data_IF_698781723606
#
_entry.id   IF_698781723606
#
_cell.length_a   1.000
_cell.length_b   1.000
_cell.length_c   1.000
_cell.angle_alpha   90.00
_cell.angle_beta   90.00
_cell.angle_gamma   90.00
#
_symmetry.space_group_name_H-M   'P 1'
#
loop_
_entity.id
_entity.type
_entity.pdbx_description
1 polymer ?
#
# COMPACT_ATOMS: atom_id res chain seq x y z
N UNK A 1 -41.36 61.17 11.79
CA UNK A 1 -41.43 59.99 11.55
C UNK A 1 -40.46 58.84 11.03
N UNK A 2 -40.00 57.99 11.92
CA UNK A 2 -40.12 57.20 12.96
C UNK A 2 -39.93 56.23 13.28
N UNK A 3 -38.85 55.46 13.38
CA UNK A 3 -38.26 54.43 14.11
C UNK A 3 -37.07 54.06 14.74
N UNK A 4 -36.92 53.94 15.99
CA UNK A 4 -36.45 52.85 16.77
C UNK A 4 -36.67 51.64 17.48
N UNK A 5 -35.43 50.82 16.92
CA UNK A 5 -36.08 49.93 17.86
C UNK A 5 -34.93 48.96 17.43
N UNK A 6 -33.95 48.95 18.60
CA UNK A 6 -32.71 47.13 19.38
C UNK A 6 -33.36 46.65 19.79
N UNK A 7 -33.23 45.31 19.54
CA UNK A 7 -32.75 44.04 21.23
C UNK A 7 -33.59 42.74 20.63
N UNK A 8 -32.63 41.89 21.52
CA UNK A 8 -32.84 40.35 22.04
C UNK A 8 -32.97 39.76 20.41
N UNK A 9 -31.49 38.45 20.18
CA UNK A 9 -30.99 37.51 21.14
C UNK A 9 -31.18 35.85 20.76
N UNK A 10 -30.60 35.12 20.39
CA UNK A 10 -30.99 34.09 20.94
C UNK A 10 -30.82 32.78 19.48
N UNK A 11 -29.72 32.21 19.32
CA UNK A 11 -29.70 30.33 19.25
C UNK A 11 -30.39 29.96 17.99
N UNK A 12 -29.38 29.34 17.26
CA UNK A 12 -29.40 28.32 16.45
C UNK A 12 -27.63 27.26 16.66
N UNK A 13 -27.31 27.48 17.47
CA UNK A 13 -26.21 26.13 18.29
C UNK A 13 -27.38 25.03 17.77
N UNK A 14 -26.49 23.68 17.16
CA UNK A 14 -27.32 22.32 16.61
C UNK A 14 -27.20 22.00 14.63
N UNK A 15 -26.47 21.33 14.99
CA UNK A 15 -25.93 20.45 13.82
C UNK A 15 -24.95 20.46 13.61
N UNK A 16 -23.60 20.44 13.73
CA UNK A 16 -22.33 20.27 13.89
C UNK A 16 -22.34 18.63 14.76
N UNK A 17 -23.32 18.15 13.95
CA UNK A 17 -22.50 16.38 14.07
C UNK A 17 -21.56 15.90 13.10
N UNK A 18 -20.63 16.28 13.42
CA UNK A 18 -19.03 15.65 13.20
C UNK A 18 -19.68 14.67 13.71
N UNK A 19 -20.09 13.81 12.25
CA UNK A 19 -19.67 12.36 12.34
C UNK A 19 -18.16 12.20 12.07
N UNK A 20 -17.26 12.62 13.12
CA UNK A 20 -16.55 11.52 13.62
C UNK A 20 -16.29 9.82 13.81
N UNK A 21 -17.01 9.94 12.52
CA UNK A 21 -16.57 8.03 11.92
C UNK A 21 -14.97 7.76 12.34
N UNK A 22 -15.14 7.07 13.74
CA UNK A 22 -13.64 6.43 14.02
C UNK A 22 -13.68 5.45 12.62
N UNK A 23 -12.42 5.62 11.98
CA UNK A 23 -11.99 5.38 11.01
C UNK A 23 -11.89 3.87 11.71
N UNK A 24 -12.54 2.57 11.17
CA UNK A 24 -12.01 1.59 11.62
C UNK A 24 -10.37 1.05 11.45
N UNK A 25 -9.75 0.99 12.48
CA UNK A 25 -8.41 0.74 12.28
C UNK A 25 -8.24 -1.03 12.46
N UNK A 26 -7.63 -0.87 11.05
CA UNK A 26 -7.28 -2.67 11.30
C UNK A 26 -5.67 -3.03 11.26
N UNK A 27 -5.26 -3.43 12.65
CA UNK A 27 -4.51 -3.00 13.08
C UNK A 27 -3.14 -3.81 11.70
N UNK A 28 -2.94 -5.23 11.61
CA UNK A 28 -2.58 -5.68 10.52
C UNK A 28 -2.14 -4.72 8.93
N UNK A 29 -3.15 -4.32 8.69
CA UNK A 29 -2.83 -3.71 7.53
C UNK A 29 -1.98 -1.75 7.45
N UNK A 30 -2.83 -1.76 8.69
CA UNK A 30 -1.79 -0.32 9.38
C UNK A 30 -0.69 -0.67 9.32
N UNK A 31 0.04 -1.54 10.04
CA UNK A 31 1.02 -2.19 10.16
C UNK A 31 1.70 -2.18 8.90
N UNK A 32 1.29 -2.84 8.13
CA UNK A 32 1.81 -2.92 6.28
C UNK A 32 2.12 -1.06 5.95
N UNK A 33 1.03 -0.66 5.68
CA UNK A 33 1.74 0.85 5.44
C UNK A 33 2.47 1.62 6.42
N UNK A 34 2.26 1.05 7.66
CA UNK A 34 3.51 2.43 8.29
C UNK A 34 5.17 1.70 7.95
N UNK A 35 5.12 0.57 7.47
CA UNK A 35 6.23 -0.46 7.29
C UNK A 35 6.60 0.18 5.30
N UNK A 36 5.62 0.43 4.90
CA UNK A 36 5.78 0.50 3.74
C UNK A 36 6.11 2.24 3.21
N UNK A 37 5.18 2.79 4.09
CA UNK A 37 6.23 4.31 4.99
C UNK A 37 6.96 4.64 4.98
N UNK A 38 7.66 3.90 6.21
CA UNK A 38 9.05 3.69 6.81
C UNK A 38 10.37 3.28 5.53
N UNK A 39 10.42 2.65 4.48
CA UNK A 39 10.88 2.15 3.92
C UNK A 39 11.22 3.48 2.74
N UNK A 40 9.58 3.94 2.60
CA UNK A 40 9.99 5.12 1.57
C UNK A 40 10.76 6.27 2.30
N UNK A 41 10.60 6.49 3.80
CA UNK A 41 11.00 7.36 4.49
C UNK A 41 12.62 7.54 4.89
N UNK A 42 13.19 6.48 5.18
CA UNK A 42 14.24 6.05 5.36
C UNK A 42 15.04 5.49 4.27
N UNK A 43 14.91 5.05 3.40
CA UNK A 43 15.64 4.02 2.53
C UNK A 43 16.07 4.77 1.15
N UNK A 44 17.51 5.71 0.88
CA UNK A 44 18.03 5.90 -0.35
C UNK A 44 18.52 4.91 -0.77
N UNK A 45 17.83 4.10 -1.64
CA UNK A 45 18.16 3.23 -2.60
C UNK A 45 17.61 3.59 -4.08
N UNK A 46 18.47 2.83 -5.19
CA UNK A 46 18.42 2.85 -6.92
C UNK A 46 17.52 1.22 -6.58
N UNK A 47 16.74 1.75 -7.77
CA UNK A 47 15.95 0.86 -8.37
C UNK A 47 17.14 -0.01 -8.98
N UNK A 48 17.14 -1.25 -9.17
CA UNK A 48 17.68 -2.15 -10.40
C UNK A 48 17.02 -3.22 -10.47
N UNK A 49 16.78 -3.58 -12.06
CA UNK A 49 16.34 -4.62 -12.29
C UNK A 49 17.33 -6.03 -11.34
N UNK A 50 16.07 -7.11 -11.05
CA UNK A 50 17.00 -8.24 -9.92
C UNK A 50 17.27 -7.75 -8.49
N UNK A 51 17.52 -6.45 -8.39
CA UNK A 51 18.10 -6.14 -6.86
C UNK A 51 17.04 -6.85 -6.11
N UNK A 52 17.59 -7.09 -4.86
CA UNK A 52 16.87 -8.07 -3.57
C UNK A 52 17.50 -7.80 -2.39
N UNK A 53 18.29 -6.90 -2.15
CA UNK A 53 18.79 -6.24 -1.25
C UNK A 53 18.78 -5.12 -0.10
N UNK A 54 18.43 -4.57 0.89
CA UNK A 54 18.35 -3.93 1.81
C UNK A 54 20.21 -4.01 3.20
N UNK A 55 21.01 -3.49 2.38
CA UNK A 55 22.28 -3.55 3.44
C UNK A 55 22.23 -2.15 4.27
N UNK A 56 23.22 -2.21 4.98
CA UNK A 56 23.69 -1.26 5.66
C UNK A 56 23.98 -0.01 4.77
N UNK A 57 23.49 1.59 4.92
CA UNK A 57 23.17 3.09 4.56
C UNK A 57 25.31 2.85 3.35
N UNK A 58 25.97 2.93 4.13
CA UNK A 58 27.29 2.89 3.34
C UNK A 58 27.95 1.95 2.16
N UNK A 59 27.07 1.01 2.14
CA UNK A 59 26.48 -0.02 0.47
C UNK A 59 25.24 0.66 -0.06
N UNK A 60 24.71 1.26 0.99
CA UNK A 60 23.64 1.59 -0.58
C UNK A 60 24.10 3.36 -0.87
N UNK A 61 24.92 3.95 -0.22
CA UNK A 61 25.72 5.03 -0.78
C UNK A 61 26.71 5.03 -1.95
N UNK A 62 27.27 3.66 -1.61
CA UNK A 62 28.32 3.11 -2.94
C UNK A 62 27.15 2.81 -4.29
N UNK A 63 26.44 1.85 -4.18
CA UNK A 63 25.69 1.70 -5.08
C UNK A 63 25.36 3.51 -5.47
N UNK A 64 24.39 4.27 -5.11
CA UNK A 64 24.16 5.80 -5.49
C UNK A 64 25.30 6.14 -6.41
N UNK A 65 26.40 5.97 -5.84
CA UNK A 65 27.55 7.10 -6.16
C UNK A 65 27.71 6.26 -7.52
N UNK A 66 27.64 4.64 -7.73
CA UNK A 66 28.48 4.34 -9.06
C UNK A 66 27.27 4.53 -9.63
N UNK A 67 25.93 4.47 -9.50
CA UNK A 67 25.25 4.56 -10.77
C UNK A 67 24.91 6.29 -10.60
N UNK A 68 25.38 7.09 -10.19
CA UNK A 68 25.62 8.72 -10.66
C UNK A 68 26.46 8.73 -11.63
N UNK A 69 27.69 7.59 -11.41
CA UNK A 69 29.29 8.09 -12.66
C UNK A 69 28.67 7.25 -13.69
N UNK A 70 28.00 6.66 -13.66
CA UNK A 70 27.85 5.11 -14.85
C UNK A 70 26.80 6.04 -15.70
N UNK A 71 25.43 6.26 -14.76
CA UNK A 71 24.48 6.64 -15.43
C UNK A 71 23.69 5.47 -16.28
N UNK A 72 23.74 4.67 -15.65
CA UNK A 72 23.56 2.95 -16.94
C UNK A 72 22.50 2.85 -16.90
N UNK A 73 21.49 2.25 -17.81
CA UNK A 73 20.39 2.02 -17.72
C UNK A 73 19.90 0.84 -16.87
N UNK A 74 18.33 0.72 -16.44
CA UNK A 74 17.64 0.06 -15.58
C UNK A 74 18.29 -1.58 -15.35
N UNK A 75 18.42 -1.67 -16.46
CA UNK A 75 19.36 -3.82 -16.63
C UNK A 75 20.53 -3.67 -16.51
N UNK A 76 21.17 -2.70 -17.01
CA UNK A 76 22.71 -2.85 -17.31
C UNK A 76 23.00 -2.58 -15.66
N UNK A 77 22.29 -1.88 -15.07
CA UNK A 77 22.88 -1.68 -13.48
C UNK A 77 23.53 -2.21 -12.61
N UNK A 78 23.59 -3.56 -12.76
CA UNK A 78 24.01 -4.80 -11.99
C UNK A 78 25.42 -4.68 -12.99
N UNK A 79 25.49 -4.83 -13.93
CA UNK A 79 27.01 -5.29 -14.74
C UNK A 79 27.56 -3.56 -14.55
N UNK A 80 27.09 -2.99 -14.39
CA UNK A 80 28.20 -1.75 -14.55
C UNK A 80 28.54 -1.32 -13.22
N UNK A 81 27.76 -1.55 -12.23
CA UNK A 81 27.26 -1.28 -11.28
C UNK A 81 27.68 -2.36 -9.87
N UNK A 82 28.39 -3.50 -9.73
CA UNK A 82 28.41 -4.88 -9.55
C UNK A 82 28.13 -4.15 -7.60
N UNK A 83 28.47 -3.13 -6.79
CA UNK A 83 27.86 -3.28 -5.71
C UNK A 83 26.62 -3.14 -5.37
N UNK A 84 25.48 -2.73 -6.55
CA UNK A 84 24.00 -2.50 -6.22
C UNK A 84 24.07 -4.14 -5.87
N UNK A 85 24.22 -5.30 -6.34
CA UNK A 85 24.16 -7.03 -5.55
C UNK A 85 23.98 -6.62 -4.38
N UNK A 86 24.71 -5.40 -3.45
CA UNK A 86 24.49 -5.25 -2.08
C UNK A 86 23.92 -4.42 -1.51
N UNK A 87 22.50 -3.58 -2.05
CA UNK A 87 22.13 -2.88 -1.88
C UNK A 87 21.09 -2.21 -3.29
N UNK A 88 20.15 -2.69 -3.45
CA UNK A 88 19.02 -2.42 -4.25
C UNK A 88 18.20 -3.03 -3.85
N UNK A 89 16.46 -2.50 -4.55
CA UNK A 89 15.58 -3.20 -4.70
C UNK A 89 14.87 -2.90 -5.99
N UNK A 90 14.33 -4.36 -6.47
CA UNK A 90 12.87 -4.21 -7.46
C UNK A 90 12.08 -3.95 -7.10
N UNK A 91 10.58 -3.82 -7.39
CA UNK A 91 9.27 -3.96 -7.44
C UNK A 91 9.09 -5.08 -6.47
N UNK A 92 9.29 -5.91 -6.63
CA UNK A 92 8.52 -7.30 -5.87
C UNK A 92 9.52 -7.61 -4.65
N UNK A 93 10.39 -7.21 -4.83
CA UNK A 93 10.98 -7.16 -3.69
C UNK A 93 10.79 -6.23 -2.45
N UNK A 94 10.34 -5.27 -3.24
CA UNK A 94 9.73 -4.40 -2.10
C UNK A 94 8.56 -4.79 -1.61
N UNK A 95 7.80 -5.24 -2.28
CA UNK A 95 6.60 -5.74 -1.28
C UNK A 95 6.98 -6.71 -0.21
N UNK A 96 7.92 -8.03 -0.95
CA UNK A 96 7.95 -9.08 0.08
C UNK A 96 8.72 -7.85 1.24
N UNK A 97 9.44 -7.13 1.46
CA UNK A 97 10.33 -6.42 1.99
C UNK A 97 9.27 -6.00 3.21
N UNK A 98 8.37 -5.06 2.67
CA UNK A 98 6.90 -4.68 3.58
C UNK A 98 6.56 -5.38 4.43
N UNK A 99 5.63 -6.67 3.40
CA UNK A 99 4.86 -7.87 4.07
C UNK A 99 6.23 -8.19 5.04
N UNK A 100 7.18 -8.68 5.33
CA UNK A 100 8.37 -9.32 6.15
C UNK A 100 8.36 -8.52 7.59
N UNK A 101 8.70 -7.14 7.53
CA UNK A 101 8.55 -6.12 7.94
C UNK A 101 7.52 -5.89 8.93
N UNK A 102 6.47 -6.12 8.15
CA UNK A 102 5.48 -5.92 8.93
C UNK A 102 4.84 -7.21 9.56
N UNK A 103 6.30 -8.67 9.88
CA UNK A 103 5.71 -9.47 10.57
C UNK A 103 4.95 -10.61 9.90
N UNK A 104 4.19 -10.00 8.71
CA UNK A 104 3.50 -11.22 8.12
C UNK A 104 4.34 -12.13 7.28
N UNK A 105 4.16 -13.59 7.13
CA UNK A 105 4.37 -14.22 6.51
C UNK A 105 4.66 -14.27 4.66
N UNK A 106 6.03 -14.00 4.45
CA UNK A 106 5.89 -13.59 2.80
C UNK A 106 6.94 -14.28 2.37
N UNK A 107 6.65 -14.93 0.87
CA UNK A 107 7.58 -15.41 0.54
C UNK A 107 7.29 -14.67 -0.87
N UNK A 108 8.82 -14.57 -0.98
CA UNK A 108 9.32 -13.69 -2.36
C UNK A 108 8.58 -14.33 -3.79
N UNK A 109 8.00 -13.63 -4.37
CA UNK A 109 7.40 -14.03 -5.48
C UNK A 109 7.80 -12.74 -6.94
N UNK A 110 8.01 -13.35 -8.01
CA UNK A 110 8.37 -12.28 -9.14
C UNK A 110 6.78 -11.59 -9.53
N UNK A 111 6.84 -10.42 -10.48
CA UNK A 111 5.54 -10.21 -10.88
C UNK A 111 5.05 -10.45 -11.97
N UNK A 112 5.89 -11.38 -12.85
CA UNK A 112 5.82 -12.54 -13.65
C UNK A 112 4.82 -13.64 -12.92
N UNK A 113 5.27 -14.71 -11.90
CA UNK A 113 4.42 -15.52 -11.51
C UNK A 113 3.29 -15.31 -10.62
N UNK A 114 3.12 -13.75 -10.18
CA UNK A 114 1.91 -13.01 -9.72
C UNK A 114 1.19 -12.96 -10.33
N UNK A 115 1.13 -12.25 -11.78
CA UNK A 115 0.26 -12.77 -12.63
C UNK A 115 0.20 -14.33 -13.18
N UNK A 116 0.59 -15.04 -13.59
CA UNK A 116 0.46 -16.24 -13.91
C UNK A 116 -0.07 -17.99 -13.07
N UNK A 117 0.36 -17.60 -12.17
CA UNK A 117 -0.06 -18.46 -11.14
C UNK A 117 -1.21 -18.63 -11.11
N UNK A 118 -1.83 -19.93 -10.73
CA UNK A 118 -3.09 -20.56 -10.09
C UNK A 118 -3.64 -19.26 -8.78
N UNK A 119 -4.75 -19.24 -8.35
CA UNK A 119 -5.26 -18.26 -7.19
C UNK A 119 -5.14 -19.34 -6.22
N UNK A 120 -5.15 -20.71 -5.98
CA UNK A 120 -4.68 -21.41 -4.71
C UNK A 120 -3.30 -21.70 -4.62
N UNK A 121 -2.52 -21.73 -5.60
CA UNK A 121 -0.60 -21.63 -5.58
C UNK A 121 -0.61 -20.53 -4.92
N UNK A 122 -1.05 -19.08 -5.63
CA UNK A 122 -0.63 -18.47 -4.47
C UNK A 122 -1.26 -18.17 -3.18
N UNK A 123 -2.68 -19.13 -2.78
CA UNK A 123 -2.76 -19.17 -1.72
C UNK A 123 -2.34 -19.64 -0.73
N UNK A 124 -2.11 -20.93 -1.06
CA UNK A 124 -1.43 -21.93 -0.52
C UNK A 124 0.62 -21.62 -0.18
N UNK A 125 1.15 -20.96 -1.49
CA UNK A 125 2.71 -21.12 -1.15
C UNK A 125 2.75 -19.33 -0.65
N UNK A 126 2.49 -18.69 -1.07
CA UNK A 126 2.22 -17.53 -1.03
C UNK A 126 1.79 -16.57 -0.04
N UNK A 127 0.89 -17.17 0.37
CA UNK A 127 0.24 -16.37 1.53
C UNK A 127 -0.79 -15.47 0.76
N UNK A 128 -0.82 -15.29 -0.71
CA UNK A 128 -2.00 -14.41 -1.47
C UNK A 128 -2.96 -14.56 -1.88
N UNK A 129 -4.18 -14.09 -1.25
CA UNK A 129 -5.50 -14.06 -2.78
C UNK A 129 -5.97 -13.22 -3.78
N UNK A 130 -5.97 -14.26 -4.70
CA UNK A 130 -6.27 -13.35 -5.84
C UNK A 130 -8.22 -12.33 -5.44
N UNK A 131 -8.04 -11.06 -5.94
CA UNK A 131 -9.50 -10.74 -5.47
C UNK A 131 -10.06 -10.35 -7.08
N UNK A 132 -9.08 -10.64 -8.19
CA UNK A 132 -9.80 -10.36 -9.35
C UNK A 132 -9.08 -8.90 -9.72
N UNK A 133 -9.50 -8.26 -11.26
CA UNK A 133 -9.04 -7.20 -11.46
C UNK A 133 -10.26 -5.90 -11.15
N UNK A 134 -10.93 -5.83 -10.89
CA UNK A 134 -11.70 -4.91 -10.33
C UNK A 134 -10.92 -4.00 -8.95
N UNK A 135 -11.23 -2.31 -9.40
CA UNK A 135 -9.81 -1.46 -8.51
C UNK A 135 -11.38 -1.35 -7.43
N UNK A 136 -12.93 -1.66 -7.20
CA UNK A 136 -13.82 -1.42 -6.23
C UNK A 136 -13.30 -2.18 -5.50
N UNK A 137 -12.60 -3.95 -5.12
CA UNK A 137 -12.59 -4.74 -4.34
C UNK A 137 -11.33 -3.99 -3.87
N UNK A 138 -9.98 -3.18 -4.31
CA UNK A 138 -8.77 -2.76 -4.01
C UNK A 138 -8.78 -2.38 -2.48
N UNK A 139 -8.63 -2.26 -1.43
CA UNK A 139 -8.36 -1.58 -0.53
C UNK A 139 -6.70 -1.70 0.21
N UNK A 140 -6.39 -0.45 0.81
CA UNK A 140 -4.42 0.32 1.55
C UNK A 140 -4.39 -1.25 2.23
N UNK A 141 -3.18 -1.16 1.43
CA UNK A 141 -2.55 -2.70 1.51
C UNK A 141 -2.38 -3.76 0.90
N UNK A 142 -3.45 -3.38 0.05
CA UNK A 142 -3.17 -4.95 -1.31
C UNK A 142 -2.50 -4.20 -2.09
N UNK A 143 -1.78 -5.47 -3.03
CA UNK A 143 -0.54 -5.25 -4.18
C UNK A 143 -1.80 -5.05 -5.43
N UNK A 144 -1.29 -3.84 -6.60
CA UNK A 144 -1.70 -4.08 -7.99
C UNK A 144 -0.50 -4.41 -8.77
N UNK A 145 -1.20 -5.30 -9.38
CA UNK A 145 -0.19 -6.07 -10.17
C UNK A 145 -0.36 -5.84 -11.44
N UNK A 146 0.70 -5.34 -12.72
CA UNK A 146 0.79 -4.75 -13.84
C UNK A 146 1.75 -5.54 -14.66
N UNK A 147 1.54 -5.21 -16.10
CA UNK A 147 2.56 -6.07 -16.81
C UNK A 147 4.16 -5.93 -16.25
N UNK A 148 4.72 -6.77 -15.89
CA UNK A 148 6.13 -6.58 -15.29
C UNK A 148 6.37 -5.48 -13.96
N UNK A 149 5.42 -5.04 -13.43
CA UNK A 149 5.41 -4.44 -12.24
C UNK A 149 4.43 -4.26 -11.27
N UNK A 150 4.90 -4.00 -9.99
CA UNK A 150 3.87 -4.38 -9.01
C UNK A 150 3.78 -3.02 -7.99
N UNK A 151 2.84 -2.75 -7.32
CA UNK A 151 2.51 -1.76 -6.24
C UNK A 151 2.18 -1.81 -5.14
N UNK A 152 2.23 -1.39 -3.98
CA UNK A 152 1.54 -1.51 -2.85
C UNK A 152 0.66 -0.27 -3.03
N UNK A 153 -0.97 -0.47 -2.63
CA UNK A 153 -2.08 0.14 -2.49
C UNK A 153 -1.84 1.41 -1.33
N UNK A 154 -1.88 1.96 -0.70
CA UNK A 154 -1.75 3.20 0.26
C UNK A 154 -2.54 3.93 0.07
N UNK A 155 -3.53 4.50 -0.33
CA UNK A 155 -4.49 5.17 0.10
C UNK A 155 -5.45 4.67 -1.41
N UNK A 156 -7.06 4.88 -1.11
CA UNK A 156 -7.69 5.00 -2.15
C UNK A 156 -8.69 5.48 -2.38
N UNK A 157 -9.31 6.74 -3.32
CA UNK A 157 -9.92 7.48 -3.89
C UNK A 157 -11.17 7.03 -3.90
N UNK A 158 -12.56 8.07 -3.95
CA UNK A 158 -13.90 7.36 -4.62
C UNK A 158 -14.13 7.17 -6.20
N UNK A 159 -12.93 7.92 -7.10
CA UNK A 159 -13.21 7.81 -8.39
C UNK A 159 -12.15 6.96 -9.33
N UNK A 160 -12.11 6.01 -8.98
CA UNK A 160 -10.86 5.16 -8.92
C UNK A 160 -9.40 5.87 -9.20
N UNK A 161 -9.00 6.91 -8.31
CA UNK A 161 -7.81 7.31 -8.14
C UNK A 161 -6.91 6.49 -6.69
N UNK A 162 -5.72 6.62 -6.36
CA UNK A 162 -5.39 6.41 -5.53
C UNK A 162 -4.07 6.45 -5.31
N UNK A 163 -3.56 6.83 -4.31
CA UNK A 163 -2.08 6.80 -3.97
C UNK A 163 -1.47 5.01 -3.49
N UNK A 164 -0.14 4.94 -4.27
CA UNK A 164 0.56 3.77 -4.41
C UNK A 164 2.27 4.02 -3.95
N UNK A 165 2.81 3.66 -3.02
CA UNK A 165 3.96 2.98 -2.71
C UNK A 165 4.71 2.02 -3.30
N UNK A 166 5.68 2.05 -4.39
CA UNK A 166 6.67 0.98 -5.19
C UNK A 166 8.02 1.37 -5.29
N UNK A 167 9.02 0.56 -5.93
CA UNK A 167 9.98 0.68 -5.96
C UNK A 167 9.85 0.72 -7.78
N UNK A 168 10.70 1.78 -8.68
CA UNK A 168 10.82 2.05 -9.90
C UNK A 168 11.75 2.50 -10.53
N UNK A 169 12.60 2.54 -11.86
CA UNK A 169 13.22 3.51 -12.17
C UNK A 169 12.61 5.21 -12.80
N UNK A 170 11.51 5.23 -12.25
CA UNK A 170 10.60 6.43 -12.84
C UNK A 170 10.99 7.76 -12.58
N UNK A 171 11.80 7.87 -11.36
CA UNK A 171 12.18 8.97 -10.99
C UNK A 171 13.54 8.81 -10.76
N UNK A 172 14.61 7.90 -11.33
CA UNK A 172 15.97 7.99 -11.28
C UNK A 172 16.45 9.53 -12.03
N UNK A 173 15.47 9.74 -13.30
CA UNK A 173 15.44 11.64 -13.23
C UNK A 173 16.14 12.16 -12.53
N UNK A 174 15.61 11.93 -11.16
CA UNK A 174 16.28 12.81 -10.10
C UNK A 174 17.08 12.46 -9.42
N UNK A 175 18.18 11.56 -10.27
CA UNK A 175 19.46 10.99 -9.64
C UNK A 175 19.41 9.58 -8.45
N UNK A 176 20.33 8.54 -8.46
CA UNK A 176 20.12 7.72 -7.98
C UNK A 176 20.16 7.97 -6.68
N UNK A 177 19.36 6.75 -5.73
CA UNK A 177 18.93 6.88 -4.29
C UNK A 177 17.30 6.76 -3.87
N UNK A 178 16.77 7.05 -5.30
CA UNK A 178 15.34 7.54 -4.76
C UNK A 178 14.22 6.18 -5.81
N UNK A 179 14.74 5.02 -5.34
CA UNK A 179 13.62 4.32 -6.06
C UNK A 179 12.91 3.87 -5.49
N UNK A 180 12.22 3.84 -4.52
CA UNK A 180 11.05 3.71 -3.71
C UNK A 180 10.47 5.28 -3.48
N UNK A 181 9.04 5.02 -4.35
CA UNK A 181 8.43 6.25 -4.84
C UNK A 181 6.63 6.10 -4.07
N UNK A 182 6.13 7.11 -3.92
CA UNK A 182 5.00 7.39 -3.49
C UNK A 182 4.38 8.61 -4.60
N UNK A 183 3.50 7.66 -5.52
CA UNK A 183 2.36 8.13 -6.92
C UNK A 183 1.39 8.61 -6.04
N UNK A 184 0.58 9.65 -5.86
CA UNK A 184 -0.06 10.00 -5.45
C UNK A 184 -1.56 10.46 -7.03
N UNK A 185 -2.43 10.35 -6.37
CA UNK A 185 -3.89 10.80 -7.33
C UNK A 185 -3.71 9.59 -8.45
N UNK A 186 -2.91 8.34 -8.27
CA UNK A 186 -2.56 7.69 -9.59
C UNK A 186 -4.42 7.04 -10.08
N UNK A 187 -4.89 6.91 -11.51
CA UNK A 187 -5.70 6.19 -11.75
C UNK A 187 -5.28 4.56 -11.74
N UNK A 188 -5.72 4.46 -10.89
CA UNK A 188 -5.32 3.01 -10.59
C UNK A 188 -5.56 1.55 -11.58
N UNK A 189 -6.62 1.92 -12.30
CA UNK A 189 -6.93 0.89 -12.97
C UNK A 189 -6.25 0.94 -14.13
N UNK A 190 -5.50 2.12 -14.67
CA UNK A 190 -4.50 2.24 -16.22
C UNK A 190 -3.35 2.62 -15.69
N UNK A 191 -2.54 2.93 -14.54
CA UNK A 191 -1.49 3.73 -13.95
C UNK A 191 -0.27 3.47 -14.77
N UNK A 192 0.26 1.29 -14.71
CA UNK A 192 1.26 1.01 -15.70
C UNK A 192 0.69 0.37 -16.49
N UNK A 193 -0.38 0.80 -17.33
CA UNK A 193 -1.40 -0.12 -18.32
C UNK A 193 -2.23 -0.89 -17.07
N UNK A 194 -3.11 -1.60 -17.77
CA UNK A 194 -4.14 -2.30 -17.05
C UNK A 194 -3.72 -3.41 -16.00
N UNK A 195 -4.64 -3.20 -15.16
CA UNK A 195 -4.57 -4.28 -13.61
C UNK A 195 -4.76 -5.16 -13.88
N UNK A 196 -3.86 -6.40 -14.41
CA UNK A 196 -3.68 -7.74 -14.31
C UNK A 196 -4.47 -8.84 -13.52
N UNK A 197 -3.90 -8.37 -11.66
CA UNK A 197 -4.56 -9.02 -10.68
C UNK A 197 -4.56 -7.66 -9.64
N UNK A 198 -5.30 -7.98 -8.21
CA UNK A 198 -5.53 -7.43 -7.19
C UNK A 198 -5.15 -8.66 -6.31
N UNK A 199 -4.21 -8.56 -5.87
CA UNK A 199 -3.15 -9.67 -4.40
C UNK A 199 -3.64 -9.05 -3.42
N UNK A 200 -4.15 -9.82 -2.15
CA UNK A 200 -4.42 -9.53 -0.75
C UNK A 200 -3.50 -10.47 -0.13
N UNK A 201 -2.59 -9.86 0.75
CA UNK A 201 -2.48 -11.15 1.95
C UNK A 201 -3.43 -11.77 2.54
N UNK A 202 -2.95 -12.89 2.89
CA UNK A 202 -4.60 -13.91 3.47
C UNK A 202 -4.78 -13.60 4.66
N UNK A 203 -3.28 -12.75 5.85
CA UNK A 203 -3.73 -12.82 7.23
C UNK A 203 -4.52 -11.17 6.94
N UNK A 204 -4.40 -9.86 6.26
CA UNK A 204 -4.76 -9.05 5.74
C UNK A 204 -6.81 -9.24 5.36
N UNK A 205 -7.09 -10.38 4.08
CA UNK A 205 -8.38 -11.19 4.33
C UNK A 205 -8.75 -11.26 5.97
N UNK A 206 -7.92 -12.47 6.05
CA UNK A 206 -8.73 -12.78 7.64
C UNK A 206 -9.00 -11.84 8.78
N UNK A 207 -8.35 -10.31 8.84
CA UNK A 207 -8.39 -9.63 9.58
C UNK A 207 -9.89 -8.98 9.41
N UNK A 208 -9.82 -8.36 7.84
CA UNK A 208 -11.16 -8.21 7.65
C UNK A 208 -12.32 -8.52 8.07
N UNK A 209 -12.20 -10.40 7.25
CA UNK A 209 -13.51 -11.25 7.66
C UNK A 209 -14.09 -11.32 9.32
N UNK A 210 -12.88 -11.50 10.16
CA UNK A 210 -12.80 -11.53 11.45
C UNK A 210 -13.68 -9.88 12.19
N UNK A 211 -13.05 -8.92 11.73
CA UNK A 211 -14.04 -7.33 12.00
C UNK A 211 -15.80 -7.33 11.46
N UNK A 212 -15.90 -7.88 10.43
CA UNK A 212 -17.30 -8.10 9.69
C UNK A 212 -17.89 -8.70 10.86
N UNK A 213 -17.46 -9.69 11.51
CA UNK A 213 -18.33 -11.00 11.90
C UNK A 213 -18.26 -9.97 13.25
N UNK A 214 -17.36 -9.63 14.10
CA UNK A 214 -17.65 -9.46 14.92
C UNK A 214 -18.75 -7.71 15.19
N UNK A 215 -18.38 -7.20 13.83
CA UNK A 215 -19.58 -5.95 14.11
C UNK A 215 -21.11 -6.53 13.95
N UNK A 216 -21.65 -7.89 13.10
CA UNK A 216 -22.46 -8.41 12.93
C UNK A 216 -23.18 -8.91 14.47
N UNK A 217 -22.46 -9.31 14.94
CA UNK A 217 -22.79 -9.75 16.51
C UNK A 217 -22.95 -8.73 17.22
N UNK A 218 -22.37 -7.49 17.34
CA UNK A 218 -22.22 -6.73 18.51
C UNK A 218 -23.84 -5.97 17.98
N UNK A 219 -24.08 -6.03 16.97
CA UNK A 219 -25.14 -5.25 15.94
C UNK A 219 -26.74 -6.61 16.78
N UNK A 220 -26.73 -7.39 16.34
CA UNK A 220 -27.31 -8.49 16.64
C UNK A 220 -27.58 -8.71 18.31
N UNK A 221 -26.69 -8.46 19.26
CA UNK A 221 -27.19 -8.41 20.87
C UNK A 221 -27.54 -6.99 21.32
N UNK A 222 -27.49 -5.82 20.22
CA UNK A 222 -28.39 -4.61 20.99
C UNK A 222 -30.13 -5.02 20.19
N UNK A 223 -29.93 -5.87 19.59
CA UNK A 223 -31.58 -6.14 19.06
C UNK A 223 -32.45 -7.34 19.73
N UNK A 224 -31.75 -7.73 21.25
CA UNK A 224 -32.33 -8.54 21.83
C UNK A 224 -33.61 -7.84 22.87
N UNK A 225 -34.59 -7.91 22.10
CA UNK A 225 -35.17 -7.03 23.41
C UNK A 225 -35.25 -7.67 24.76
N UNK A 226 -34.94 -6.67 26.15
CA UNK A 226 -35.01 -7.18 27.62
C UNK A 226 -36.26 -8.02 27.78
N UNK A 227 -35.80 -9.01 27.74
CA UNK A 227 -37.11 -10.04 28.46
C UNK A 227 -37.51 -9.57 29.96
N UNK A 228 -38.78 -8.88 29.65
CA UNK A 228 -39.76 -8.31 30.65
C UNK A 228 -39.57 -9.74 31.87
N UNK A 229 -39.24 -9.39 32.87
CA UNK A 229 -38.99 -10.47 33.94
C UNK A 229 -40.34 -10.29 34.48
N UNK A 230 -41.67 -11.21 34.93
CA UNK A 230 -42.65 -11.17 35.82
C UNK A 230 -42.37 -11.41 36.89
#
# INVERSE_FOLDING_TARGET
MGSPGKFFLLILFGLSFGSQAFAVVLPKRDQVLKKAQHLLDTWTISYVYGGNKLSDPKTCQACNACLDLHKSDPKERLSDCPVCNDCSLDCSHYTFEVFKQAGLHATYLTTALMNDLPPDELAKKYNLLDIGRRIDRAMPGDLLVYNGHVVLLEKKGKDGRGDVIHVTSGRDLRGPGHGIQRERQAMLASFRGPVLRILRHLDLAREMRDFYIQQKTKTSALDKPAAISE
#
